data_IF_013584856873
#
_entry.id   IF_013584856873
#
_cell.length_a   1.000
_cell.length_b   1.000
_cell.length_c   1.000
_cell.angle_alpha   90.00
_cell.angle_beta   90.00
_cell.angle_gamma   90.00
#
_symmetry.space_group_name_H-M   'P 1'
#
loop_
_entity.id
_entity.type
_entity.pdbx_description
1 polymer ?
#
# COMPACT_ATOMS: atom_id res chain seq x y z
N UNK A 1 -6.32 4.10 4.11
CA UNK A 1 -6.27 3.89 2.24
C UNK A 1 -6.44 3.73 1.73
N UNK A 2 -8.20 3.23 2.05
CA UNK A 2 -9.17 3.60 0.90
C UNK A 2 -9.46 5.09 0.21
N UNK A 3 -9.23 6.07 1.17
CA UNK A 3 -9.16 7.65 0.50
C UNK A 3 -7.85 7.70 -0.49
N UNK A 4 -6.94 7.02 -0.35
CA UNK A 4 -5.51 7.15 -1.13
C UNK A 4 -5.91 6.30 -2.45
N UNK A 5 -6.58 5.13 -2.88
CA UNK A 5 -7.44 4.68 -3.21
C UNK A 5 -8.16 4.88 -4.63
N UNK A 6 -9.15 5.91 -3.80
CA UNK A 6 -10.31 6.85 -4.35
C UNK A 6 -9.29 7.90 -4.95
N UNK A 7 -8.83 8.42 -4.39
CA UNK A 7 -8.22 9.90 -5.06
C UNK A 7 -7.15 9.57 -6.63
N UNK A 8 -6.41 8.16 -6.46
CA UNK A 8 -5.83 7.71 -7.39
C UNK A 8 -6.47 7.76 -8.51
N UNK A 9 -8.06 7.17 -7.95
CA UNK A 9 -8.40 5.77 -8.74
C UNK A 9 -8.49 4.27 -9.48
N UNK A 10 -7.57 4.14 -8.08
CA UNK A 10 -7.20 2.58 -8.47
C UNK A 10 -8.17 1.85 -7.33
N UNK A 11 -8.28 0.19 -8.06
CA UNK A 11 -8.58 -0.33 -6.50
C UNK A 11 -8.09 -0.59 -6.13
N UNK A 12 -8.25 -1.19 -4.18
CA UNK A 12 -7.75 -0.98 -3.24
C UNK A 12 -7.11 -2.43 -3.38
N UNK A 13 -7.54 -3.25 -3.99
CA UNK A 13 -6.38 -4.64 -4.18
C UNK A 13 -5.97 -4.62 -5.33
N UNK A 14 -5.22 -3.81 -6.39
CA UNK A 14 -4.41 -3.27 -6.96
C UNK A 14 -3.23 -2.57 -6.47
N UNK A 15 -3.25 -2.45 -4.80
CA UNK A 15 -2.40 -1.82 -4.77
C UNK A 15 -2.11 -2.77 -3.57
N UNK A 16 -0.58 -2.46 -3.29
CA UNK A 16 0.26 -2.98 -1.93
C UNK A 16 0.90 -1.75 -1.43
N UNK A 17 0.23 -1.99 -0.29
CA UNK A 17 0.85 -0.98 1.05
C UNK A 17 1.54 -1.55 2.10
N UNK A 18 2.71 -1.14 1.67
CA UNK A 18 3.95 -1.32 2.11
C UNK A 18 4.49 -0.51 3.73
N UNK A 19 5.11 -0.80 4.79
CA UNK A 19 5.29 -0.19 5.94
C UNK A 19 6.86 -0.51 6.11
N UNK A 20 8.05 -0.19 5.99
CA UNK A 20 9.30 -0.97 6.27
C UNK A 20 9.46 -2.33 5.57
N UNK A 21 9.23 -2.14 3.96
CA UNK A 21 8.91 -3.56 3.38
C UNK A 21 8.13 -4.47 3.73
N UNK A 22 7.29 -4.24 4.74
CA UNK A 22 6.53 -5.43 4.88
C UNK A 22 5.13 -4.92 4.51
N UNK A 23 4.21 -5.98 4.29
CA UNK A 23 2.68 -5.17 3.46
C UNK A 23 1.95 -5.49 4.77
N UNK A 24 1.53 -4.02 4.97
CA UNK A 24 0.31 -3.48 5.88
C UNK A 24 -0.99 -4.37 5.49
N UNK A 25 -1.55 -4.66 6.95
CA UNK A 25 -3.10 -5.33 6.55
C UNK A 25 -4.30 -3.72 6.56
N UNK A 26 -5.31 -4.00 6.55
CA UNK A 26 -6.36 -2.84 6.41
C UNK A 26 -6.80 -2.82 8.24
N UNK A 27 -6.46 -3.84 8.88
CA UNK A 27 -7.06 -3.89 10.83
C UNK A 27 -5.94 -3.70 11.36
N UNK A 28 -4.41 -3.55 10.14
CA UNK A 28 -3.39 -2.83 11.88
C UNK A 28 -3.36 -1.44 12.20
N UNK A 29 -3.31 -1.33 13.55
CA UNK A 29 -2.67 0.26 13.78
C UNK A 29 -1.85 0.39 13.47
N UNK A 30 -1.60 1.93 13.56
CA UNK A 30 -0.17 2.35 13.69
C UNK A 30 1.02 2.54 15.22
N UNK A 31 0.14 2.35 16.20
CA UNK A 31 0.53 1.53 17.67
C UNK A 31 1.24 0.11 17.68
N UNK A 32 0.43 -0.79 16.82
CA UNK A 32 0.66 -2.17 16.47
C UNK A 32 1.85 -2.15 15.77
N UNK A 33 1.88 -1.02 14.51
CA UNK A 33 3.34 -1.18 13.62
C UNK A 33 4.77 -0.27 14.26
N UNK A 34 4.46 0.69 15.15
CA UNK A 34 5.53 1.42 16.25
C UNK A 34 5.82 2.38 14.90
N UNK A 35 4.47 3.10 14.41
CA UNK A 35 4.56 3.77 13.49
C UNK A 35 4.72 5.32 14.44
N UNK A 36 5.67 6.35 14.21
CA UNK A 36 6.19 7.85 14.22
C UNK A 36 5.66 8.41 13.61
N UNK A 37 5.49 9.61 14.09
CA UNK A 37 4.88 11.04 13.59
C UNK A 37 6.34 11.09 12.47
N UNK A 38 5.97 11.26 11.12
CA UNK A 38 6.83 11.72 9.81
C UNK A 38 6.81 10.00 9.33
N UNK A 39 6.85 8.80 9.65
CA UNK A 39 6.59 7.52 9.24
C UNK A 39 6.00 7.52 7.77
N UNK A 40 6.64 7.11 6.60
CA UNK A 40 6.02 7.03 5.17
C UNK A 40 5.80 5.72 5.33
N UNK A 41 4.53 5.88 4.57
CA UNK A 41 4.18 4.26 3.91
C UNK A 41 4.08 3.79 1.97
N UNK A 42 4.67 3.19 1.73
CA UNK A 42 5.00 2.88 0.15
C UNK A 42 3.64 2.20 -0.56
N UNK A 43 3.24 2.80 -1.33
CA UNK A 43 2.02 2.32 -1.80
C UNK A 43 2.44 1.98 -3.48
N UNK A 44 2.76 0.55 -4.11
CA UNK A 44 3.01 -0.10 -5.19
C UNK A 44 1.72 -0.56 -5.18
N UNK A 45 2.02 -0.18 -6.95
CA UNK A 45 0.93 -1.22 -7.96
C UNK A 45 1.19 -2.50 -7.97
N UNK A 46 -0.10 -3.40 -7.12
CA UNK A 46 0.39 -4.69 -7.36
C UNK A 46 0.13 -5.14 -9.01
N UNK A 47 1.11 -5.50 -9.76
CA UNK A 47 1.27 -5.69 -11.41
C UNK A 47 0.79 -7.17 -11.36
N UNK A 48 -0.61 -7.54 -11.64
CA UNK A 48 -0.89 -8.62 -11.99
C UNK A 48 -1.18 -8.66 -13.64
N UNK A 49 -0.54 -8.03 -14.33
CA UNK A 49 0.02 -7.76 -15.80
C UNK A 49 0.18 -7.25 -16.47
N UNK A 50 1.45 -7.60 -17.12
CA UNK A 50 2.39 -6.35 -17.66
C UNK A 50 3.33 -7.67 -18.69
N UNK A 51 3.17 -8.55 -19.40
CA UNK A 51 4.44 -9.54 -19.69
C UNK A 51 5.04 -8.21 -20.38
N UNK A 52 6.53 -8.48 -19.93
CA UNK A 52 7.48 -8.06 -20.52
C UNK A 52 7.90 -8.58 -22.04
N UNK A 53 7.22 -8.25 -22.68
CA UNK A 53 7.84 -8.75 -24.34
C UNK A 53 9.04 -7.20 -24.14
N UNK A 54 10.12 -7.91 -24.04
CA UNK A 54 11.65 -7.09 -24.54
C UNK A 54 11.86 -8.36 -25.89
#
# INVERSE_FOLDING_TARGET
>A
MNAYCDRQSVDFNSIAFLFDGRRLRVEQTPDELEMEDGDEIDAMLHQTGGGAIA
#
